data_IF_809081309412
#
_entry.id   IF_809081309412
#
_cell.length_a   1.000
_cell.length_b   1.000
_cell.length_c   1.000
_cell.angle_alpha   90.00
_cell.angle_beta   90.00
_cell.angle_gamma   90.00
#
_symmetry.space_group_name_H-M   'P 1'
#
loop_
_entity.id
_entity.type
_entity.pdbx_description
1 polymer ?
#
# COMPACT_ATOMS: atom_id res chain seq x y z
N UNK A 1 18.29 3.36 21.51
CA UNK A 1 18.43 2.34 22.41
C UNK A 1 17.46 0.75 21.94
N UNK A 2 18.49 0.07 22.43
CA UNK A 2 17.59 -1.34 21.69
C UNK A 2 16.85 -1.71 22.80
N UNK A 3 15.22 -1.33 21.81
CA UNK A 3 13.84 -1.70 22.58
C UNK A 3 14.11 -3.30 23.00
N UNK A 4 13.80 -3.36 24.28
CA UNK A 4 14.15 -5.23 24.77
C UNK A 4 12.41 -5.71 24.35
N UNK A 5 13.24 -6.85 23.23
CA UNK A 5 11.76 -7.56 22.75
C UNK A 5 10.88 -8.67 24.10
N UNK A 6 10.01 -8.17 24.39
CA UNK A 6 9.61 -8.64 25.46
C UNK A 6 8.30 -9.65 24.67
N UNK A 7 7.75 -10.62 25.67
CA UNK A 7 6.55 -11.29 25.14
C UNK A 7 5.27 -11.52 25.83
N UNK A 8 4.52 -10.73 25.83
CA UNK A 8 2.92 -10.61 26.71
C UNK A 8 1.96 -11.40 26.17
N UNK A 9 1.34 -12.94 26.49
CA UNK A 9 0.56 -13.49 26.36
C UNK A 9 -0.60 -13.43 27.86
N UNK A 10 -2.11 -13.34 27.01
CA UNK A 10 -3.32 -13.14 27.67
C UNK A 10 -4.76 -13.10 26.88
N UNK A 11 -5.76 -12.99 27.08
CA UNK A 11 -6.84 -12.98 26.61
C UNK A 11 -7.47 -11.66 26.68
N UNK A 12 -8.00 -11.23 25.04
CA UNK A 12 -7.85 -10.14 24.85
C UNK A 12 -9.81 -9.86 25.23
N UNK A 13 -9.67 -8.88 26.24
CA UNK A 13 -11.08 -8.38 27.08
C UNK A 13 -12.10 -7.45 25.63
N UNK A 14 -11.49 -6.91 24.97
CA UNK A 14 -12.13 -5.89 24.13
C UNK A 14 -11.36 -5.29 23.12
N UNK A 15 -11.57 -4.66 21.93
CA UNK A 15 -11.09 -4.15 21.06
C UNK A 15 -11.67 -2.49 21.34
N UNK A 16 -10.73 -1.66 21.63
CA UNK A 16 -10.94 -0.09 21.75
C UNK A 16 -11.23 0.42 20.37
N UNK A 17 -10.42 0.12 19.61
CA UNK A 17 -10.20 0.88 18.32
C UNK A 17 -9.95 -0.73 17.25
N UNK A 18 -10.59 -0.81 16.28
CA UNK A 18 -9.41 -1.59 15.24
C UNK A 18 -9.93 -0.48 13.86
N UNK A 19 -8.74 -0.22 13.34
CA UNK A 19 -8.86 0.55 11.61
C UNK A 19 -8.97 -1.08 10.61
N UNK A 20 -10.08 -1.00 9.76
CA UNK A 20 -10.09 -2.26 9.04
C UNK A 20 -9.07 -2.15 7.58
N UNK A 21 -8.44 -0.70 6.86
CA UNK A 21 -7.85 -0.66 5.85
C UNK A 21 -6.88 -0.74 5.95
N UNK A 22 -5.96 -0.61 7.67
CA UNK A 22 -4.65 -0.69 7.91
C UNK A 22 -4.63 -1.12 9.49
N UNK A 23 -4.84 -2.84 9.27
CA UNK A 23 -4.84 -3.57 10.63
C UNK A 23 -4.64 -2.94 11.71
N UNK A 24 -4.30 -2.22 12.05
CA UNK A 24 -3.95 -1.39 13.68
C UNK A 24 -5.22 -1.44 13.96
N UNK A 25 -4.78 -2.11 15.62
CA UNK A 25 -5.76 -2.60 16.49
C UNK A 25 -5.36 -2.47 18.20
N UNK A 26 -6.48 -1.36 19.05
CA UNK A 26 -6.18 -1.24 20.17
C UNK A 26 -6.69 -1.82 20.77
N UNK A 27 -6.47 -3.26 21.67
CA UNK A 27 -6.37 -3.99 22.53
C UNK A 27 -6.38 -3.96 24.06
N UNK A 28 -7.36 -4.25 24.90
CA UNK A 28 -7.24 -4.24 25.95
C UNK A 28 -7.18 -5.89 26.26
N UNK A 29 -6.18 -6.31 27.18
CA UNK A 29 -6.08 -7.73 26.91
C UNK A 29 -5.80 -7.99 28.74
N UNK A 30 -6.24 -9.08 28.93
CA UNK A 30 -6.08 -9.51 30.61
C UNK A 30 -4.71 -10.75 30.75
N UNK A 31 -3.24 -9.94 30.92
CA UNK A 31 -1.92 -11.08 30.88
C UNK A 31 -2.48 -12.25 31.80
N UNK A 32 -1.93 -13.18 31.41
CA UNK A 32 -1.73 -14.62 31.57
C UNK A 32 -0.97 -14.61 33.22
N UNK A 33 -0.07 -14.22 33.27
CA UNK A 33 1.50 -13.46 34.11
C UNK A 33 0.72 -13.26 35.50
N UNK A 34 -0.33 -11.55 35.03
CA UNK A 34 -1.06 -11.01 35.80
C UNK A 34 -2.70 -11.13 36.22
N UNK A 35 -3.43 -12.18 36.67
CA UNK A 35 -4.68 -11.74 36.13
C UNK A 35 -5.23 -11.14 37.30
N UNK A 36 -5.78 -9.76 36.89
CA UNK A 36 -6.46 -9.13 37.83
C UNK A 36 -5.54 -7.81 37.14
N UNK A 37 -4.76 -7.55 36.36
CA UNK A 37 -4.51 -6.14 35.52
C UNK A 37 -5.18 -6.44 33.92
N UNK A 38 -5.09 -5.36 33.68
CA UNK A 38 -5.64 -4.95 32.34
C UNK A 38 -4.38 -4.03 31.65
N UNK A 39 -3.90 -4.34 30.44
CA UNK A 39 -2.76 -4.07 29.84
C UNK A 39 -3.21 -3.25 28.21
N UNK A 40 -2.87 -2.60 27.92
CA UNK A 40 -3.10 -1.64 26.65
C UNK A 40 -2.22 -2.51 25.44
N UNK A 41 -2.27 -3.25 24.57
CA UNK A 41 -1.69 -3.46 23.04
C UNK A 41 -2.04 -2.72 22.27
N UNK A 42 -1.23 -2.27 21.19
CA UNK A 42 -1.23 -1.78 20.19
C UNK A 42 -0.48 -2.67 19.01
N UNK A 43 -1.30 -3.43 17.87
CA UNK A 43 -0.53 -4.17 17.27
C UNK A 43 -1.40 -4.07 15.46
N UNK A 44 -0.50 -4.13 14.64
CA UNK A 44 -0.84 -4.07 13.18
C UNK A 44 -1.13 -5.70 12.98
N UNK A 45 -2.39 -6.40 13.33
CA UNK A 45 -3.09 -7.67 12.75
C UNK A 45 -4.34 -7.29 12.56
N UNK A 46 -4.87 -7.88 11.28
CA UNK A 46 -6.31 -7.84 10.60
C UNK A 46 -7.28 -8.46 12.04
N UNK A 47 -8.11 -7.70 12.96
CA UNK A 47 -9.50 -8.33 13.11
C UNK A 47 -9.21 -9.15 14.19
N UNK A 48 -8.34 -8.78 15.61
CA UNK A 48 -8.27 -9.29 16.87
C UNK A 48 -9.64 -9.57 17.68
N UNK A 49 -10.38 -10.33 18.07
CA UNK A 49 -11.32 -10.56 18.67
C UNK A 49 -11.19 -10.45 20.50
N UNK A 50 -12.52 -9.77 20.82
CA UNK A 50 -12.50 -10.09 22.45
C UNK A 50 -12.81 -11.84 22.49
N UNK A 51 -12.50 -12.24 23.33
CA UNK A 51 -12.29 -13.62 24.07
C UNK A 51 -10.96 -14.35 23.14
N UNK A 52 -10.26 -13.50 21.85
CA UNK A 52 -9.30 -14.61 21.70
C UNK A 52 -7.92 -14.33 22.78
N UNK A 53 -7.36 -15.57 22.54
CA UNK A 53 -5.85 -16.05 23.39
C UNK A 53 -4.82 -15.70 22.45
N UNK A 54 -3.97 -14.56 23.11
CA UNK A 54 -2.89 -13.79 22.27
C UNK A 54 -1.56 -14.16 22.59
N UNK A 55 -0.62 -14.25 22.34
CA UNK A 55 0.77 -14.24 22.14
C UNK A 55 1.41 -12.73 21.64
N UNK A 56 1.76 -11.92 22.19
CA UNK A 56 2.35 -10.83 21.68
C UNK A 56 3.57 -10.47 21.94
N UNK A 57 4.77 -9.97 20.47
CA UNK A 57 6.24 -10.12 20.42
C UNK A 57 5.98 -8.42 20.57
N UNK A 58 6.79 -8.13 21.20
CA UNK A 58 7.29 -6.60 20.71
C UNK A 58 7.98 -5.70 22.03
N UNK A 59 7.41 -4.67 22.80
CA UNK A 59 8.18 -3.83 23.23
C UNK A 59 7.10 -2.58 24.22
N UNK A 60 7.39 -2.60 25.33
CA UNK A 60 6.45 -1.44 26.32
C UNK A 60 7.04 -0.02 25.90
N UNK A 61 5.91 0.52 25.13
CA UNK A 61 6.27 2.28 24.96
C UNK A 61 5.65 2.92 25.64
N UNK A 62 5.27 4.37 26.19
CA UNK A 62 4.50 5.61 26.60
C UNK A 62 4.15 6.29 25.89
N UNK A 63 2.86 6.39 25.05
CA UNK A 63 1.98 7.35 24.25
C UNK A 63 1.82 8.51 25.49
N UNK A 64 2.07 10.00 24.72
CA UNK A 64 1.91 11.27 25.23
C UNK A 64 0.59 11.53 26.18
N UNK A 65 -0.77 11.01 24.92
CA UNK A 65 -2.02 11.05 25.83
C UNK A 65 -2.38 9.76 26.27
N UNK A 66 -2.16 8.56 25.95
CA UNK A 66 -2.74 7.52 26.03
C UNK A 66 -1.60 6.80 27.04
N UNK A 67 -0.97 6.85 28.14
CA UNK A 67 -0.14 6.14 28.82
C UNK A 67 0.98 5.07 28.38
N UNK A 68 1.00 3.79 29.58
CA UNK A 68 1.35 3.01 29.16
C UNK A 68 0.98 1.77 27.84
N UNK A 69 1.19 1.49 27.33
CA UNK A 69 1.37 0.57 26.09
C UNK A 69 2.47 -0.48 25.47
N UNK A 70 2.20 -1.53 25.58
CA UNK A 70 2.66 -2.55 24.92
C UNK A 70 2.45 -2.78 23.11
N UNK A 71 3.80 -2.25 22.77
CA UNK A 71 3.21 -1.66 21.24
C UNK A 71 4.04 -3.21 20.31
N UNK A 72 2.89 -4.38 19.94
CA UNK A 72 3.84 -5.60 19.56
C UNK A 72 3.81 -5.52 17.70
N UNK A 73 5.03 -5.81 18.01
CA UNK A 73 5.33 -6.44 16.43
C UNK A 73 4.94 -7.19 16.07
N UNK A 74 5.08 -8.30 16.66
CA UNK A 74 4.32 -9.41 16.27
C UNK A 74 3.01 -10.22 17.15
N UNK A 75 2.41 -10.95 16.82
CA UNK A 75 0.48 -11.19 17.50
C UNK A 75 0.86 -12.61 16.85
N UNK A 76 0.21 -13.49 17.73
CA UNK A 76 0.17 -14.95 17.57
C UNK A 76 -0.94 -15.46 18.30
N UNK A 77 -2.37 -15.96 17.93
CA UNK A 77 -3.46 -16.25 17.98
C UNK A 77 -3.12 -17.95 18.61
N UNK A 78 -3.67 -17.95 19.89
CA UNK A 78 -3.68 -19.61 20.49
C UNK A 78 -4.92 -19.93 20.02
N UNK A 79 -5.36 -21.22 20.07
CA UNK A 79 -6.89 -21.61 20.35
C UNK A 79 -7.34 -21.48 21.13
N UNK A 80 -8.96 -20.72 21.87
CA UNK A 80 -9.09 -20.83 22.56
C UNK A 80 -9.66 -21.79 23.80
N UNK A 81 -8.70 -21.74 25.20
CA UNK A 81 -9.03 -23.22 25.77
C UNK A 81 -10.21 -23.41 26.63
N UNK A 82 -11.40 -22.36 26.57
CA UNK A 82 -12.67 -22.35 27.23
C UNK A 82 -14.27 -22.20 26.35
N UNK A 83 -15.11 -22.50 26.98
CA UNK A 83 -16.22 -22.00 26.31
C UNK A 83 -16.09 -20.81 26.43
N UNK A 84 -16.31 -19.91 27.39
CA UNK A 84 -16.59 -18.23 27.46
C UNK A 84 -15.67 -17.75 26.39
N UNK A 85 -14.58 -18.43 26.34
CA UNK A 85 -13.59 -17.65 25.05
C UNK A 85 -14.27 -17.81 23.84
N UNK A 86 -14.94 -18.82 23.55
CA UNK A 86 -15.70 -19.51 22.21
C UNK A 86 -16.30 -18.47 21.98
N UNK A 87 -17.48 -18.41 22.91
CA UNK A 87 -18.61 -17.68 22.75
C UNK A 87 -18.11 -15.56 22.33
N UNK A 88 -16.80 -15.19 23.21
CA UNK A 88 -16.86 -13.83 23.18
C UNK A 88 -16.00 -14.29 21.60
N UNK A 89 -15.63 -15.08 21.17
CA UNK A 89 -14.65 -15.17 19.71
C UNK A 89 -15.60 -14.79 18.57
N UNK A 90 -17.15 -16.30 18.88
CA UNK A 90 -17.16 -15.98 17.72
C UNK A 90 -18.39 -14.66 17.68
N UNK A 91 -18.81 -13.67 18.57
CA UNK A 91 -19.91 -13.01 18.84
C UNK A 91 -18.97 -12.03 18.99
N UNK A 92 -17.35 -11.46 18.64
CA UNK A 92 -17.09 -9.99 18.38
C UNK A 92 -17.49 -9.47 17.54
N UNK A 93 -18.37 -9.86 16.32
CA UNK A 93 -17.99 -9.59 14.86
C UNK A 93 -17.30 -9.80 13.77
N UNK A 94 -16.35 -11.30 14.63
CA UNK A 94 -15.64 -11.85 13.51
C UNK A 94 -16.72 -12.18 12.42
N UNK A 95 -18.06 -12.84 12.42
CA UNK A 95 -18.44 -13.71 11.42
C UNK A 95 -19.87 -12.82 11.37
N UNK A 96 -19.84 -11.99 9.96
CA UNK A 96 -21.01 -11.67 9.98
C UNK A 96 -22.36 -12.45 10.25
N UNK A 97 -23.32 -11.94 10.75
CA UNK A 97 -24.39 -12.85 10.83
C UNK A 97 -24.31 -13.59 12.59
N UNK A 98 -23.40 -13.55 13.22
CA UNK A 98 -23.10 -13.92 14.22
C UNK A 98 -22.80 -13.00 15.62
N UNK A 99 -23.68 -12.58 16.04
CA UNK A 99 -23.93 -11.67 17.41
C UNK A 99 -23.70 -12.41 18.89
N UNK A 100 -23.34 -11.63 19.90
CA UNK A 100 -23.21 -12.18 21.17
C UNK A 100 -24.02 -13.61 21.53
N UNK A 101 -25.33 -13.43 21.50
CA UNK A 101 -26.77 -13.57 21.28
C UNK A 101 -26.70 -15.00 20.65
N UNK A 102 -26.54 -15.74 19.52
CA UNK A 102 -26.48 -16.29 18.71
C UNK A 102 -24.76 -17.14 19.15
N UNK A 103 -23.97 -16.70 19.19
CA UNK A 103 -22.92 -17.27 19.92
C UNK A 103 -22.61 -17.86 21.05
N UNK A 104 -23.38 -17.31 21.87
CA UNK A 104 -23.96 -17.49 23.30
C UNK A 104 -24.63 -18.93 23.00
N UNK A 105 -25.90 -19.43 22.36
CA UNK A 105 -26.26 -20.41 21.50
C UNK A 105 -25.64 -21.61 21.39
N UNK A 106 -24.71 -21.30 20.07
CA UNK A 106 -23.92 -22.18 19.46
C UNK A 106 -23.40 -22.76 20.70
N UNK A 107 -22.55 -21.84 21.29
CA UNK A 107 -21.42 -22.38 22.02
C UNK A 107 -22.20 -23.48 23.11
N UNK A 108 -23.43 -23.17 23.75
CA UNK A 108 -24.34 -23.59 24.31
C UNK A 108 -24.68 -25.46 23.99
N UNK A 109 -24.84 -25.24 22.56
CA UNK A 109 -25.31 -26.64 21.89
C UNK A 109 -23.73 -27.40 21.77
N UNK A 110 -23.18 -27.03 21.17
CA UNK A 110 -21.89 -27.78 21.34
C UNK A 110 -20.81 -27.40 21.93
N UNK A 111 -20.41 -27.09 22.82
CA UNK A 111 -20.10 -26.60 23.80
C UNK A 111 -18.43 -26.41 23.52
N UNK A 112 -17.41 -27.62 23.88
CA UNK A 112 -15.81 -28.03 23.49
C UNK A 112 -15.78 -27.93 21.57
N UNK A 113 -16.73 -28.72 21.39
CA UNK A 113 -17.00 -29.17 19.88
C UNK A 113 -17.13 -28.45 18.85
N UNK A 114 -17.35 -26.41 19.40
CA UNK A 114 -18.14 -25.69 18.75
C UNK A 114 -17.01 -25.34 17.40
N UNK A 115 -15.54 -25.55 17.98
CA UNK A 115 -14.91 -25.04 16.80
C UNK A 115 -14.73 -25.78 15.52
N UNK A 116 -14.82 -27.03 16.14
CA UNK A 116 -14.44 -28.76 15.13
C UNK A 116 -16.24 -28.35 14.21
N UNK A 117 -16.93 -27.92 14.76
CA UNK A 117 -18.11 -28.09 13.69
C UNK A 117 -18.05 -26.71 12.82
N UNK A 118 -17.08 -25.46 13.22
CA UNK A 118 -17.12 -24.42 12.62
C UNK A 118 -16.07 -25.11 10.89
N UNK A 119 -15.02 -25.82 12.02
CA UNK A 119 -13.60 -26.24 10.69
C UNK A 119 -14.21 -27.52 9.72
N UNK A 120 -15.41 -28.33 10.29
CA UNK A 120 -15.52 -29.79 9.65
C UNK A 120 -17.18 -29.83 8.77
N UNK A 121 -17.72 -29.50 9.59
CA UNK A 121 -19.17 -29.54 9.79
C UNK A 121 -19.85 -28.25 10.12
N UNK A 122 -19.92 -27.37 9.39
CA UNK A 122 -20.71 -25.84 9.64
C UNK A 122 -22.39 -25.99 9.39
N UNK A 123 -22.77 -26.65 8.40
CA UNK A 123 -23.89 -27.17 8.39
C UNK A 123 -24.61 -27.71 8.95
N UNK A 124 -24.22 -28.52 10.60
CA UNK A 124 -24.66 -28.66 11.75
C UNK A 124 -24.91 -27.83 12.49
N UNK A 125 -24.81 -26.31 12.06
CA UNK A 125 -25.39 -25.07 13.24
C UNK A 125 -26.68 -24.98 12.96
N UNK A 126 -27.51 -25.20 11.83
CA UNK A 126 -28.76 -25.38 11.68
C UNK A 126 -29.39 -26.21 13.05
N UNK A 127 -29.16 -26.87 13.67
CA UNK A 127 -29.38 -27.89 15.00
C UNK A 127 -29.45 -26.16 15.93
N UNK A 128 -28.65 -25.06 15.85
CA UNK A 128 -29.17 -24.33 16.82
C UNK A 128 -30.37 -23.46 16.62
N UNK A 129 -31.34 -23.58 17.65
CA UNK A 129 -32.35 -22.73 17.55
C UNK A 129 -32.10 -20.95 16.94
N UNK A 130 -32.71 -20.74 15.83
CA UNK A 130 -32.33 -19.47 15.39
C UNK A 130 -31.05 -19.42 14.04
N UNK A 131 -30.76 -20.33 13.73
CA UNK A 131 -30.53 -20.55 12.44
C UNK A 131 -30.71 -21.26 11.15
N UNK A 132 -31.43 -20.53 10.61
CA UNK A 132 -31.88 -21.26 9.35
C UNK A 132 -30.95 -20.84 8.44
N UNK A 133 -31.26 -21.91 7.09
CA UNK A 133 -30.76 -21.79 5.90
C UNK A 133 -29.99 -20.79 5.23
N UNK A 134 -30.74 -19.70 5.29
CA UNK A 134 -30.25 -18.53 4.48
C UNK A 134 -28.90 -17.73 5.47
N UNK A 135 -29.02 -17.88 7.33
CA UNK A 135 -28.24 -17.61 8.11
C UNK A 135 -27.07 -18.37 7.87
N UNK A 136 -27.37 -19.79 7.92
CA UNK A 136 -26.20 -20.76 7.76
C UNK A 136 -25.34 -20.62 6.74
N UNK A 137 -25.98 -19.99 5.18
CA UNK A 137 -25.15 -19.56 4.38
C UNK A 137 -24.01 -18.42 4.26
N UNK A 138 -24.57 -17.43 5.12
CA UNK A 138 -24.08 -15.91 5.47
C UNK A 138 -22.88 -16.38 6.68
N UNK A 139 -23.29 -17.38 7.43
CA UNK A 139 -22.42 -17.67 8.31
C UNK A 139 -21.27 -18.26 7.96
N UNK A 140 -21.38 -19.30 6.93
CA UNK A 140 -20.41 -20.85 6.16
C UNK A 140 -19.49 -19.58 5.01
N UNK A 141 -20.16 -18.34 4.61
CA UNK A 141 -19.37 -17.36 3.60
C UNK A 141 -18.26 -16.38 4.37
N UNK A 142 -18.87 -16.06 5.38
CA UNK A 142 -18.09 -15.34 6.60
C UNK A 142 -16.94 -15.88 7.04
N UNK A 143 -17.18 -17.17 7.31
CA UNK A 143 -16.20 -17.99 8.45
C UNK A 143 -15.02 -18.51 7.34
N UNK A 144 -15.17 -18.46 5.92
CA UNK A 144 -14.83 -19.14 4.73
C UNK A 144 -13.40 -18.17 4.33
N UNK A 145 -13.84 -16.83 4.27
CA UNK A 145 -13.49 -15.67 3.98
C UNK A 145 -12.26 -15.53 5.27
N UNK A 146 -13.04 -15.12 6.07
CA UNK A 146 -12.03 -15.33 7.50
C UNK A 146 -11.19 -16.20 7.69
N UNK A 147 -11.26 -17.81 7.36
CA UNK A 147 -9.83 -18.51 7.07
C UNK A 147 -8.94 -17.98 6.01
N UNK A 148 -9.37 -17.70 5.12
CA UNK A 148 -8.69 -17.44 3.57
C UNK A 148 -7.80 -16.10 3.92
N UNK A 149 -7.93 -15.33 4.60
CA UNK A 149 -7.70 -13.69 5.61
C UNK A 149 -6.22 -14.18 5.71
N UNK A 150 -6.65 -15.44 7.37
CA UNK A 150 -5.86 -15.97 8.43
C UNK A 150 -4.73 -16.53 7.53
N UNK A 151 -5.33 -17.35 6.38
CA UNK A 151 -4.09 -18.25 5.69
C UNK A 151 -3.07 -17.27 5.05
N UNK A 152 -3.63 -16.25 4.03
CA UNK A 152 -2.41 -14.75 3.70
C UNK A 152 -2.03 -14.20 4.95
N UNK A 153 -2.42 -13.87 6.28
CA UNK A 153 -1.86 -13.55 7.10
C UNK A 153 -0.28 -14.47 7.58
N UNK A 154 -0.87 -15.95 7.84
CA UNK A 154 -0.36 -16.75 8.02
C UNK A 154 0.92 -16.79 7.19
N UNK A 155 1.12 -16.73 5.96
CA UNK A 155 1.89 -16.80 5.36
C UNK A 155 2.64 -15.63 4.91
N UNK A 156 2.09 -14.42 5.06
CA UNK A 156 2.74 -12.86 5.29
C UNK A 156 3.76 -13.29 6.52
N UNK A 157 3.45 -13.71 7.40
CA UNK A 157 4.39 -13.65 8.76
C UNK A 157 5.23 -14.43 8.40
N UNK A 158 5.26 -16.01 8.01
CA UNK A 158 6.69 -16.88 7.53
C UNK A 158 7.68 -16.41 7.01
N UNK A 159 7.04 -15.24 5.93
CA UNK A 159 8.03 -14.61 5.00
C UNK A 159 8.42 -13.23 6.09
N UNK A 160 8.39 -12.82 7.35
CA UNK A 160 8.35 -11.67 8.26
C UNK A 160 8.28 -10.73 7.52
N UNK A 161 6.72 -10.24 7.05
CA UNK A 161 6.22 -9.17 6.09
C UNK A 161 4.96 -8.71 7.15
N UNK A 162 4.71 -7.55 7.40
CA UNK A 162 3.58 -7.35 8.44
C UNK A 162 2.23 -7.40 7.35
N UNK A 163 1.63 -8.08 8.80
CA UNK A 163 0.06 -8.31 8.03
C UNK A 163 -0.63 -7.58 7.64
N UNK A 164 -0.39 -5.99 7.89
CA UNK A 164 -1.53 -5.08 7.61
C UNK A 164 -2.25 -4.83 6.41
N UNK A 165 -1.63 -5.72 5.80
CA UNK A 165 -2.10 -5.63 4.45
C UNK A 165 -2.89 -6.86 3.95
N UNK A 166 -2.79 -7.96 5.22
CA UNK A 166 -3.36 -9.07 4.58
C UNK A 166 -4.63 -9.26 3.80
N UNK A 167 -6.06 -8.10 4.62
CA UNK A 167 -6.77 -8.01 4.61
C UNK A 167 -7.31 -7.30 2.58
N UNK A 168 -6.07 -6.59 2.40
CA UNK A 168 -6.49 -5.54 1.46
C UNK A 168 -5.93 -6.92 0.31
N UNK A 169 -5.08 -7.65 0.74
CA UNK A 169 -4.39 -8.58 -0.38
C UNK A 169 -5.44 -9.62 -0.95
N UNK A 170 -6.31 -10.33 0.29
CA UNK A 170 -7.18 -11.24 0.61
C UNK A 170 -8.35 -10.78 -0.80
N UNK A 171 -8.88 -9.23 -0.18
CA UNK A 171 -9.71 -8.47 -0.95
C UNK A 171 -9.68 -8.46 -2.43
N UNK A 172 -8.29 -7.93 -3.01
CA UNK A 172 -8.13 -8.14 -4.41
C UNK A 172 -7.62 -9.26 -5.16
N UNK A 173 -7.00 -9.98 -4.35
CA UNK A 173 -7.21 -11.16 -5.33
C UNK A 173 -7.98 -12.87 -4.38
N UNK A 174 -8.87 -12.81 -3.98
CA UNK A 174 -9.44 -13.99 -2.60
C UNK A 174 -8.51 -14.97 -2.63
N UNK A 175 -9.11 -16.29 -2.55
CA UNK A 175 -8.78 -17.66 -2.26
C UNK A 175 -7.34 -17.83 -3.21
N UNK A 176 -7.09 -17.18 -4.54
CA UNK A 176 -5.74 -17.21 -4.84
C UNK A 176 -4.47 -16.25 -4.73
N UNK A 177 -4.59 -15.35 -3.79
CA UNK A 177 -3.63 -14.80 -2.75
C UNK A 177 -2.37 -15.41 -2.53
N UNK A 178 -2.35 -16.10 -2.00
CA UNK A 178 -1.39 -16.99 -1.85
C UNK A 178 -0.26 -17.31 -3.15
N UNK A 179 -1.07 -18.32 -4.27
CA UNK A 179 -0.65 -18.42 -4.96
C UNK A 179 -0.17 -17.50 -6.22
N UNK A 180 -1.05 -16.70 -6.35
CA UNK A 180 -0.71 -15.28 -6.89
C UNK A 180 0.79 -14.52 -6.46
N UNK A 181 0.98 -14.09 -5.12
CA UNK A 181 2.07 -13.84 -4.41
C UNK A 181 3.26 -14.38 -4.29
N UNK A 182 2.85 -15.67 -4.07
CA UNK A 182 4.30 -16.67 -4.25
C UNK A 182 4.76 -16.92 -6.08
N UNK A 183 3.34 -16.67 -6.95
CA UNK A 183 4.48 -17.10 -8.14
C UNK A 183 5.18 -15.00 -9.03
N UNK A 184 4.45 -14.32 -8.30
CA UNK A 184 5.07 -12.89 -8.24
C UNK A 184 5.00 -12.06 -7.39
N UNK A 185 5.81 -12.15 -6.47
CA UNK A 185 5.97 -11.01 -5.14
C UNK A 185 5.90 -9.62 -5.11
N UNK A 186 6.50 -9.01 -6.49
CA UNK A 186 6.40 -7.76 -6.82
C UNK A 186 5.27 -7.13 -7.19
N UNK A 187 4.22 -8.05 -7.81
CA UNK A 187 3.06 -8.05 -7.27
C UNK A 187 2.59 -7.11 -6.31
N UNK A 188 3.15 -7.30 -5.49
CA UNK A 188 2.65 -6.65 -4.27
C UNK A 188 2.84 -5.43 -4.27
N UNK A 189 4.39 -4.90 -4.34
CA UNK A 189 4.57 -3.21 -4.43
C UNK A 189 3.37 -2.42 -5.57
N UNK A 190 3.09 -3.51 -6.82
CA UNK A 190 2.70 -2.73 -8.16
C UNK A 190 1.15 -2.41 -7.60
N UNK A 191 0.58 -3.56 -6.97
CA UNK A 191 -0.71 -3.36 -6.73
C UNK A 191 -1.67 -2.70 -5.39
N UNK A 192 -0.47 -2.97 -5.06
CA UNK A 192 -0.56 -1.89 -2.83
C UNK A 192 -0.28 -0.83 -3.11
N UNK A 193 -0.75 0.16 -2.27
CA UNK A 193 -0.28 1.68 -2.09
C UNK A 193 0.10 1.01 -0.90
N UNK A 194 1.30 1.43 -0.41
CA UNK A 194 1.73 1.46 1.17
C UNK A 194 3.28 0.30 0.99
N UNK A 195 2.72 -0.42 0.18
CA UNK A 195 3.79 -1.82 -0.21
C UNK A 195 5.26 -1.55 -1.45
N UNK A 196 6.22 -1.05 -1.03
CA UNK A 196 7.36 -0.47 -1.36
C UNK A 196 7.72 -1.80 -2.06
N UNK A 197 8.87 -1.44 -3.19
CA UNK A 197 9.83 -2.62 -3.47
C UNK A 197 10.47 -3.70 -2.79
N UNK A 198 11.19 -2.74 -1.08
CA UNK A 198 11.82 -3.55 -0.11
C UNK A 198 11.65 -4.32 0.87
N UNK A 199 9.90 -4.11 0.54
CA UNK A 199 8.88 -4.96 1.67
C UNK A 199 8.62 -6.42 0.61
N UNK A 200 8.27 -6.55 -0.45
CA UNK A 200 8.22 -7.30 -2.34
C UNK A 200 9.75 -8.26 -1.94
N UNK A 201 11.19 -7.65 -2.07
CA UNK A 201 12.10 -8.08 -1.95
C UNK A 201 12.16 -9.16 -0.87
N UNK A 202 11.61 -8.65 -0.16
CA UNK A 202 11.59 -9.81 1.69
C UNK A 202 11.27 -10.88 0.80
N UNK A 203 9.73 -11.14 0.64
CA UNK A 203 9.18 -11.56 0.25
C UNK A 203 9.95 -13.00 -0.51
N UNK A 204 10.26 -11.91 -2.03
CA UNK A 204 10.68 -12.93 -3.02
C UNK A 204 11.77 -13.64 -2.76
N UNK A 205 13.07 -12.94 -1.91
CA UNK A 205 13.96 -13.60 -1.18
C UNK A 205 13.64 -14.44 -0.23
N UNK A 206 12.93 -14.31 0.33
CA UNK A 206 12.09 -15.88 1.93
C UNK A 206 11.21 -16.94 0.91
N UNK A 207 10.90 -16.71 -0.48
CA UNK A 207 10.08 -17.33 -1.18
C UNK A 207 11.38 -18.11 -2.16
N UNK A 208 12.51 -17.72 -1.60
CA UNK A 208 13.71 -18.76 -2.44
C UNK A 208 13.52 -18.25 -3.78
N UNK A 209 13.54 -16.93 -4.48
CA UNK A 209 13.86 -16.28 -5.92
C UNK A 209 14.85 -16.34 -5.94
N UNK A 210 15.53 -16.05 -7.08
CA UNK A 210 17.17 -16.03 -7.70
C UNK A 210 17.47 -15.06 -7.14
N UNK A 211 18.29 -14.12 -6.69
CA UNK A 211 19.10 -12.63 -6.77
C UNK A 211 19.43 -11.88 -8.19
N UNK A 212 19.25 -13.03 -8.89
CA UNK A 212 19.70 -12.57 -10.60
C UNK A 212 18.12 -12.74 -11.30
N UNK A 213 17.02 -12.83 -10.87
CA UNK A 213 15.87 -13.24 -11.29
C UNK A 213 15.46 -12.17 -12.53
N UNK A 214 14.78 -12.37 -13.22
CA UNK A 214 13.92 -12.01 -14.51
C UNK A 214 13.35 -10.94 -13.83
N UNK A 215 12.59 -11.37 -12.78
CA UNK A 215 11.31 -10.73 -11.90
C UNK A 215 11.75 -9.73 -10.78
N UNK A 216 12.45 -9.97 -10.37
CA UNK A 216 13.49 -9.04 -9.34
C UNK A 216 14.05 -7.94 -10.22
N UNK A 217 14.88 -7.99 -11.06
CA UNK A 217 15.51 -6.90 -12.30
C UNK A 217 14.51 -6.05 -12.45
N UNK A 218 13.67 -6.90 -12.89
CA UNK A 218 12.12 -5.80 -13.65
C UNK A 218 11.45 -4.90 -12.50
N UNK A 219 11.26 -5.82 -11.43
CA UNK A 219 10.80 -4.53 -10.20
C UNK A 219 11.42 -3.66 -9.66
N UNK A 220 12.82 -4.15 -9.85
CA UNK A 220 13.85 -3.11 -9.25
C UNK A 220 14.16 -1.62 -10.73
N UNK A 221 14.21 -2.00 -11.45
CA UNK A 221 13.98 -1.17 -13.37
C UNK A 221 12.62 -0.27 -12.42
N UNK A 222 11.20 -0.20 -12.24
CA UNK A 222 10.58 -0.03 -12.17
C UNK A 222 10.73 0.69 -10.77
N UNK A 223 11.31 0.68 -9.49
CA UNK A 223 11.18 0.82 -8.45
C UNK A 223 12.25 2.54 -8.78
N UNK A 224 13.72 2.20 -9.49
CA UNK A 224 14.47 3.20 -9.78
C UNK A 224 13.70 3.94 -10.41
N UNK A 225 12.27 3.94 -11.43
CA UNK A 225 12.53 4.74 -12.45
C UNK A 225 11.30 5.67 -11.66
N UNK A 226 10.67 4.68 -10.60
CA UNK A 226 9.42 5.51 -9.63
C UNK A 226 10.07 6.90 -8.46
N UNK A 227 11.52 6.47 -8.22
CA UNK A 227 12.41 6.67 -7.69
C UNK A 227 13.05 8.47 -8.10
N UNK A 228 13.12 8.05 -9.37
CA UNK A 228 13.80 8.95 -10.30
C UNK A 228 12.68 10.25 -10.39
N UNK A 229 11.77 9.81 -10.78
CA UNK A 229 10.33 10.79 -10.37
C UNK A 229 10.49 11.46 -9.11
N UNK A 230 10.67 10.95 -8.17
CA UNK A 230 10.78 11.45 -6.72
C UNK A 230 11.92 12.65 -6.41
N UNK A 231 12.83 12.83 -7.00
CA UNK A 231 14.33 13.46 -7.18
C UNK A 231 14.15 14.04 -8.82
N UNK A 232 12.76 14.44 -9.26
CA UNK A 232 12.68 15.45 -10.42
C UNK A 232 12.91 15.00 -11.78
N UNK A 233 13.29 14.00 -12.31
CA UNK A 233 13.78 13.50 -12.97
C UNK A 233 12.82 12.64 -13.74
N UNK A 234 12.57 13.48 -15.33
CA UNK A 234 11.55 12.74 -16.14
C UNK A 234 11.98 11.75 -17.15
N UNK A 235 13.26 11.50 -17.12
CA UNK A 235 13.50 10.11 -17.55
C UNK A 235 14.75 9.81 -17.25
N UNK A 236 15.38 8.29 -17.03
CA UNK A 236 16.97 8.24 -16.87
C UNK A 236 17.34 7.30 -17.97
N UNK A 237 18.66 7.33 -18.54
CA UNK A 237 19.75 6.76 -19.43
C UNK A 237 19.97 5.00 -18.60
N UNK A 238 20.53 4.39 -19.62
CA UNK A 238 20.76 3.11 -19.26
C UNK A 238 21.97 2.82 -18.18
N UNK A 239 22.81 4.21 -18.19
CA UNK A 239 23.86 3.88 -17.18
C UNK A 239 23.54 4.46 -15.64
N UNK A 240 22.48 5.46 -15.45
CA UNK A 240 22.24 5.87 -14.53
C UNK A 240 21.00 4.42 -13.80
N UNK A 241 20.15 3.78 -14.89
CA UNK A 241 19.20 2.97 -14.00
C UNK A 241 20.51 1.63 -13.82
N UNK A 242 21.28 0.62 -14.80
CA UNK A 242 22.31 0.05 -13.91
C UNK A 242 22.92 0.54 -12.54
N UNK A 243 23.43 1.87 -12.48
CA UNK A 243 24.04 2.38 -11.49
C UNK A 243 23.09 2.35 -9.70
N UNK A 244 21.63 3.16 -10.12
CA UNK A 244 20.94 2.85 -9.01
C UNK A 244 20.33 1.64 -8.85
N UNK A 245 20.54 0.33 -10.04
CA UNK A 245 19.81 -1.14 -9.57
C UNK A 245 20.89 -2.13 -9.25
N UNK A 246 22.25 -1.47 -9.40
CA UNK A 246 23.19 -2.10 -8.85
C UNK A 246 23.24 -1.50 -7.43
N UNK A 247 23.36 -0.48 -7.08
CA UNK A 247 23.08 -0.21 -5.57
C UNK A 247 21.97 -0.92 -4.88
N UNK A 248 21.04 -1.32 -5.31
CA UNK A 248 19.30 -1.52 -5.07
C UNK A 248 19.55 -3.05 -4.29
N UNK A 249 20.70 -3.92 -5.56
CA UNK A 249 20.16 -5.48 -5.98
C UNK A 249 21.51 -6.09 -4.80
N UNK A 250 22.85 -4.77 -4.88
CA UNK A 250 23.85 -5.43 -4.16
C UNK A 250 24.87 -6.24 -5.36
N UNK A 251 24.65 -6.67 -6.71
CA UNK A 251 25.49 -7.13 -7.49
C UNK A 251 25.33 -5.99 -8.99
N UNK A 252 26.05 -6.50 -9.82
CA UNK A 252 26.32 -5.65 -11.14
C UNK A 252 25.22 -6.58 -12.23
N UNK A 253 24.17 -5.78 -12.25
CA UNK A 253 23.64 -6.20 -13.24
C UNK A 253 23.74 -6.08 -15.05
N UNK A 254 24.79 -5.30 -15.22
CA UNK A 254 24.34 -4.72 -16.70
C UNK A 254 23.94 -5.15 -17.51
N UNK A 255 24.90 -6.60 -17.74
CA UNK A 255 24.94 -7.82 -19.27
C UNK A 255 23.05 -7.71 -18.78
N UNK A 256 22.71 -7.90 -17.93
CA UNK A 256 21.39 -8.73 -18.27
C UNK A 256 20.25 -7.25 -18.17
N UNK A 257 20.65 -6.27 -17.73
CA UNK A 257 19.64 -5.14 -17.62
C UNK A 257 19.16 -4.88 -19.23
N UNK A 258 20.06 -4.52 -19.92
CA UNK A 258 20.02 -4.61 -21.33
C UNK A 258 18.66 -5.58 -22.02
N UNK A 259 18.87 -6.99 -21.58
CA UNK A 259 18.08 -7.83 -22.40
C UNK A 259 16.43 -7.04 -21.42
N UNK A 260 16.47 -6.81 -20.15
CA UNK A 260 15.35 -6.58 -19.18
C UNK A 260 14.63 -5.17 -19.69
N UNK A 261 15.28 -4.53 -20.39
CA UNK A 261 15.07 -3.02 -20.65
C UNK A 261 14.14 -3.39 -21.94
N UNK A 262 14.60 -4.30 -22.95
CA UNK A 262 14.04 -4.93 -24.09
C UNK A 262 12.74 -5.41 -23.99
N UNK A 263 13.04 -6.25 -23.07
CA UNK A 263 11.68 -7.00 -22.93
C UNK A 263 10.56 -5.99 -22.13
N UNK A 264 10.86 -5.41 -21.07
CA UNK A 264 10.46 -4.21 -20.70
C UNK A 264 9.54 -3.24 -21.51
N UNK A 265 10.01 -2.30 -22.97
CA UNK A 265 9.52 -1.97 -23.43
C UNK A 265 8.60 -2.74 -24.38
N UNK A 266 9.25 -4.12 -24.42
CA UNK A 266 8.43 -5.01 -25.81
C UNK A 266 6.83 -4.96 -24.89
N UNK A 267 6.64 -5.64 -23.44
CA UNK A 267 5.73 -5.81 -22.88
C UNK A 267 5.12 -4.70 -22.75
N UNK A 268 5.21 -3.33 -22.77
CA UNK A 268 4.78 -1.81 -22.71
C UNK A 268 4.80 -1.40 -20.78
N UNK A 269 5.71 -2.04 -20.41
CA UNK A 269 6.42 -2.45 -18.81
C UNK A 269 6.51 -0.48 -18.74
N UNK A 270 7.45 -0.19 -19.70
CA UNK A 270 8.22 1.33 -19.50
C UNK A 270 8.36 1.68 -21.23
N UNK A 271 8.51 2.90 -21.16
CA UNK A 271 8.22 3.75 -22.41
C UNK A 271 9.90 3.93 -22.90
N UNK A 272 10.34 4.36 -24.13
CA UNK A 272 11.58 4.76 -24.36
C UNK A 272 11.61 5.56 -25.65
N UNK A 273 12.22 7.08 -25.66
CA UNK A 273 12.32 7.96 -26.73
C UNK A 273 13.94 8.00 -26.82
N UNK A 274 14.25 8.38 -27.97
CA UNK A 274 15.40 8.66 -28.71
C UNK A 274 15.10 9.95 -28.62
N UNK A 275 16.20 11.18 -27.79
CA UNK A 275 16.61 12.50 -28.11
C UNK A 275 17.87 12.44 -28.96
N UNK A 276 17.58 13.67 -29.83
CA UNK A 276 18.42 13.70 -30.53
C UNK A 276 18.60 15.26 -30.43
N UNK A 277 19.94 15.80 -29.92
CA UNK A 277 20.18 17.71 -29.25
C UNK A 277 20.81 18.00 -30.58
N UNK A 278 20.86 18.99 -31.07
CA UNK A 278 21.89 19.36 -32.34
C UNK A 278 23.29 19.40 -31.69
N UNK A 279 24.02 18.65 -32.55
CA UNK A 279 25.61 18.61 -31.89
C UNK A 279 25.93 17.29 -30.70
N UNK A 280 25.25 16.41 -30.30
CA UNK A 280 25.16 15.63 -29.09
C UNK A 280 24.95 14.32 -29.78
N UNK A 281 25.18 13.18 -29.33
CA UNK A 281 24.36 11.73 -29.64
C UNK A 281 23.68 11.08 -29.34
N UNK A 282 23.02 10.64 -30.02
CA UNK A 282 21.31 10.31 -29.30
C UNK A 282 21.66 9.49 -28.49
N UNK A 283 20.79 9.90 -27.53
CA UNK A 283 20.34 9.63 -26.21
C UNK A 283 18.88 8.73 -26.35
N UNK A 284 18.98 7.16 -25.45
CA UNK A 284 18.36 6.32 -25.39
C UNK A 284 17.72 6.67 -24.31
N UNK A 285 16.39 7.51 -23.83
CA UNK A 285 15.59 7.56 -22.81
C UNK A 285 14.43 6.91 -22.22
N UNK A 286 14.82 6.60 -21.14
CA UNK A 286 13.34 5.20 -20.41
C UNK A 286 12.66 6.23 -19.24
N UNK A 287 11.47 6.40 -19.84
CA UNK A 287 10.32 6.96 -19.00
C UNK A 287 9.83 5.32 -18.34
N UNK A 288 8.67 6.42 -17.16
CA UNK A 288 7.73 5.58 -16.77
C UNK A 288 6.87 5.94 -17.41
N UNK A 289 5.67 5.23 -17.76
CA UNK A 289 4.40 5.03 -18.57
C UNK A 289 3.75 6.45 -18.56
N UNK A 290 4.13 6.79 -17.30
CA UNK A 290 3.14 7.98 -16.58
C UNK A 290 3.41 9.33 -17.44
N UNK A 291 4.80 9.54 -16.69
CA UNK A 291 5.75 10.32 -17.34
C UNK A 291 5.70 10.28 -18.45
N UNK A 292 6.14 9.84 -19.70
CA UNK A 292 5.93 9.83 -20.73
C UNK A 292 4.54 10.47 -21.40
N UNK A 293 3.57 10.22 -20.74
CA UNK A 293 2.30 10.33 -21.13
C UNK A 293 2.14 12.31 -20.97
N UNK A 294 1.95 12.04 -20.18
CA UNK A 294 2.28 13.02 -19.07
C UNK A 294 3.20 14.47 -19.60
N UNK A 295 4.54 13.93 -20.04
CA UNK A 295 5.25 15.13 -20.98
C UNK A 295 4.60 14.93 -22.29
N UNK A 296 4.39 14.37 -23.21
CA UNK A 296 3.62 14.35 -24.07
C UNK A 296 2.47 15.22 -24.14
N UNK A 297 1.39 15.23 -23.04
CA UNK A 297 0.19 15.60 -22.93
C UNK A 297 0.71 17.61 -22.87
N UNK A 298 1.59 17.34 -22.06
CA UNK A 298 1.90 19.09 -21.34
C UNK A 298 2.85 19.50 -22.81
N UNK A 299 3.64 19.06 -23.69
CA UNK A 299 4.18 19.00 -24.81
C UNK A 299 3.41 19.53 -25.71
N UNK A 300 2.47 18.24 -26.29
CA UNK A 300 1.10 18.89 -27.54
C UNK A 300 0.68 19.77 -26.62
N UNK A 301 -0.01 20.71 -25.61
CA UNK A 301 -0.75 21.54 -24.80
C UNK A 301 -0.29 22.96 -25.22
N UNK A 302 1.46 22.98 -24.79
CA UNK A 302 2.27 24.22 -25.53
C UNK A 302 2.65 24.58 -26.83
N UNK A 303 2.64 23.23 -27.25
CA UNK A 303 2.59 23.28 -28.91
C UNK A 303 2.16 24.28 -29.63
N UNK A 304 0.04 23.31 -28.75
CA UNK A 304 -0.85 23.99 -29.54
C UNK A 304 -0.80 25.60 -29.27
N UNK A 305 -0.37 26.15 -28.24
CA UNK A 305 -0.58 27.40 -27.99
C UNK A 305 0.41 28.25 -28.74
N UNK A 306 1.89 27.46 -28.98
CA UNK A 306 3.05 28.15 -29.54
C UNK A 306 2.67 28.88 -30.81
N UNK A 307 1.28 28.66 -31.68
CA UNK A 307 0.53 29.06 -32.87
C UNK A 307 0.40 30.54 -32.21
N UNK A 308 0.78 31.88 -33.19
CA UNK A 308 0.83 33.54 -32.67
C UNK A 308 -0.87 33.75 -33.34
N UNK A 309 -1.72 34.17 -32.14
CA UNK A 309 -2.80 34.39 -32.48
C UNK A 309 -2.69 35.97 -33.32
N UNK A 310 -3.55 35.75 -34.13
CA UNK A 310 -3.67 37.61 -35.01
C UNK A 310 -4.46 38.59 -34.57
N UNK A 311 -3.50 38.97 -33.37
CA UNK A 311 -3.97 40.05 -32.40
C UNK A 311 -3.68 41.11 -32.88
N UNK A 312 -4.24 42.47 -32.73
CA UNK A 312 -4.09 43.47 -32.77
C UNK A 312 -3.43 44.36 -31.95
N UNK A 313 -1.98 44.12 -32.44
CA UNK A 313 -0.96 44.64 -31.40
C UNK A 313 -1.22 45.92 -31.35
N UNK A 314 -1.74 47.41 -31.85
CA UNK A 314 -1.75 48.59 -32.12
C UNK A 314 -2.87 48.83 -30.97
N UNK A 315 -3.88 47.51 -31.45
CA UNK A 315 -4.95 47.93 -30.17
C UNK A 315 -4.52 47.86 -28.27
N UNK A 316 -3.57 46.84 -28.86
CA UNK A 316 -3.16 46.53 -27.01
C UNK A 316 -2.03 47.83 -26.89
N UNK A 317 -1.36 48.00 -27.67
CA UNK A 317 -0.27 49.35 -27.36
C UNK A 317 -1.14 50.37 -26.47
N UNK A 318 -2.40 50.87 -27.34
CA UNK A 318 -3.34 51.93 -26.96
C UNK A 318 -3.70 51.53 -25.88
N UNK A 319 -4.05 50.61 -25.69
CA UNK A 319 -4.53 50.05 -24.11
C UNK A 319 -4.01 50.23 -23.09
N UNK A 320 -2.49 49.59 -22.96
CA UNK A 320 -1.57 49.81 -22.42
C UNK A 320 -1.02 51.50 -21.81
N UNK A 321 -1.10 52.17 -22.68
CA UNK A 321 -0.92 53.40 -22.65
C UNK A 321 -1.82 54.49 -21.84
N UNK A 322 -3.00 54.05 -21.94
CA UNK A 322 -4.42 54.66 -21.64
C UNK A 322 -4.75 54.06 -20.31
N UNK A 323 -4.04 52.36 -19.65
CA UNK A 323 -4.66 52.27 -18.66
C UNK A 323 -2.97 52.43 -17.33
N UNK A 324 -1.57 52.68 -17.68
CA UNK A 324 -0.59 53.14 -17.32
C UNK A 324 -0.91 54.83 -16.92
N UNK A 325 -1.60 55.88 -17.68
CA UNK A 325 -1.92 57.24 -17.60
C UNK A 325 -2.81 57.28 -16.47
N UNK A 326 -3.96 56.28 -16.47
CA UNK A 326 -4.91 56.56 -15.35
C UNK A 326 -4.79 55.85 -14.49
N UNK A 327 -3.42 55.17 -14.08
CA UNK A 327 -3.35 54.34 -12.79
C UNK A 327 -2.10 55.25 -12.68
N UNK A 328 -1.73 55.82 -12.55
CA UNK A 328 -0.03 56.79 -12.57
C UNK A 328 0.92 55.46 -12.58
N UNK A 329 0.66 54.76 -13.68
CA UNK A 329 2.11 53.63 -13.49
C UNK A 329 2.99 54.18 -14.90
N UNK A 330 4.19 54.09 -14.35
CA UNK A 330 5.42 53.82 -15.94
C UNK A 330 6.00 52.41 -15.77
N UNK A 331 5.85 51.86 -16.88
CA UNK A 331 6.33 50.71 -16.84
C UNK A 331 7.89 50.85 -17.78
N UNK A 332 8.60 50.23 -17.64
CA UNK A 332 10.13 50.40 -18.19
C UNK A 332 9.50 49.67 -20.11
N UNK A 333 10.80 49.44 -20.51
CA UNK A 333 10.63 49.07 -22.29
C UNK A 333 10.40 47.76 -22.33
N UNK A 334 11.01 46.84 -21.29
CA UNK A 334 11.14 45.68 -20.85
C UNK A 334 9.43 44.60 -20.15
N UNK A 335 9.50 45.69 -19.01
CA UNK A 335 7.86 45.60 -18.97
C UNK A 335 6.63 45.76 -19.36
N UNK A 336 6.74 46.94 -20.45
CA UNK A 336 5.77 46.88 -21.82
C UNK A 336 5.45 46.15 -22.71
N UNK A 337 6.75 45.63 -22.79
CA UNK A 337 7.22 44.80 -24.35
C UNK A 337 6.78 43.11 -23.54
N UNK A 338 6.80 43.10 -22.14
CA UNK A 338 6.00 41.52 -21.49
C UNK A 338 5.02 41.78 -21.89
N UNK A 339 4.53 42.83 -21.31
CA UNK A 339 2.79 42.84 -21.22
C UNK A 339 2.04 42.91 -22.62
N UNK A 340 2.44 43.28 -23.74
CA UNK A 340 2.28 43.27 -24.84
C UNK A 340 2.22 41.54 -25.45
N UNK A 341 3.41 41.27 -24.54
CA UNK A 341 3.72 39.69 -25.28
C UNK A 341 2.71 38.87 -24.69
N UNK A 342 2.61 38.86 -23.35
CA UNK A 342 1.25 38.38 -22.45
C UNK A 342 0.11 38.32 -22.96
N UNK A 343 -0.17 39.68 -23.64
CA UNK A 343 -1.70 39.76 -24.58
C UNK A 343 -1.60 39.40 -25.53
N UNK A 344 -0.34 39.21 -26.69
CA UNK A 344 -0.57 38.88 -28.36
C UNK A 344 -0.26 37.30 -27.74
N UNK A 345 0.45 36.28 -27.24
CA UNK A 345 0.39 35.19 -27.30
C UNK A 345 -0.71 34.06 -26.20
N UNK A 346 -0.84 32.89 -26.66
CA UNK A 346 -1.32 32.14 -25.86
C UNK A 346 -0.79 31.61 -24.72
N UNK A 347 0.98 31.69 -24.82
CA UNK A 347 1.82 30.95 -24.09
C UNK A 347 2.83 32.27 -23.84
N UNK A 348 3.42 32.29 -22.82
CA UNK A 348 3.90 33.28 -21.99
C UNK A 348 4.27 32.87 -20.98
N UNK A 349 6.46 33.14 -20.87
CA UNK A 349 6.87 32.85 -19.88
C UNK A 349 7.56 34.59 -18.98
N UNK A 350 7.25 35.09 -17.96
CA UNK A 350 7.58 36.34 -17.42
C UNK A 350 8.91 35.78 -16.28
N UNK A 351 9.91 35.60 -16.56
CA UNK A 351 10.87 35.44 -15.32
C UNK A 351 11.40 36.80 -14.91
N UNK A 352 11.49 36.57 -13.77
CA UNK A 352 12.28 38.27 -12.53
C UNK A 352 12.75 38.00 -11.74
N UNK A 353 13.79 38.62 -11.24
CA UNK A 353 14.38 37.96 -10.06
C UNK A 353 13.67 39.12 -9.52
#
# INVERSE_FOLDING_TARGET
MAAIAETLKGIVQRVTYHNSDSGWSVLRITPFDSPGSMETVTVHQTQVFAGATMEFHGAWTVHPQFGRQFKADKAIEKKPATAAALEKYLGSGLIHGVGPKTAGKIVRHFREKTLDVFEHDIGRLVEVQGIAAKKLEMIEEAWREHRMVREVMMFLQSHSISTLFAVRIYQKYGEEAIRIVSGDPYRLASDFYGIGFFSADKVALSLGLAPDSEQRLTAAVRHVLAAGREQGHCYLLSTQITAEAEALLGFDPAERLVGILRTMEAENHLKVRVLTEPGEAERICYYSKSLYYDEAFVAEKIGRMAHPENVDEKFIGRWIDRYCAQQGIQLSEDQAAAVKSVAAHRFSVLTGG
#
